data_IF_628476301157
#
_entry.id   IF_628476301157
#
_cell.length_a   1.000
_cell.length_b   1.000
_cell.length_c   1.000
_cell.angle_alpha   90.00
_cell.angle_beta   90.00
_cell.angle_gamma   90.00
#
_symmetry.space_group_name_H-M   'P 1'
#
loop_
_entity.id
_entity.type
_entity.pdbx_description
1 polymer ?
#
# COMPACT_ATOMS: atom_id res chain seq x y z
N UNK A 1 -0.09 -5.30 -1.08
CA UNK A 1 0.28 -5.75 0.29
C UNK A 1 1.69 -5.10 0.01
N UNK A 2 2.53 -5.42 -0.39
CA UNK A 2 4.07 -5.06 -0.50
C UNK A 2 4.62 -4.02 -0.31
N UNK A 3 4.23 -3.34 -1.20
CA UNK A 3 3.63 -1.62 -1.75
C UNK A 3 3.19 -0.85 -0.12
N UNK A 4 2.27 -1.28 0.62
CA UNK A 4 2.02 -0.89 1.48
C UNK A 4 3.39 -0.85 2.89
N UNK A 5 4.13 -2.45 2.97
CA UNK A 5 5.24 -2.69 3.37
C UNK A 5 6.30 -0.97 3.18
N UNK A 6 6.34 -1.16 1.72
CA UNK A 6 7.26 -0.31 1.60
C UNK A 6 7.34 1.14 1.41
N UNK A 7 6.46 1.85 1.69
CA UNK A 7 6.02 3.04 1.37
C UNK A 7 5.88 3.06 3.38
N UNK A 8 5.70 2.24 4.08
CA UNK A 8 5.58 2.74 5.45
C UNK A 8 7.18 2.75 5.70
N UNK A 9 7.98 1.92 5.66
CA UNK A 9 9.29 1.96 5.23
C UNK A 9 9.86 3.38 4.95
N UNK A 10 9.29 3.81 3.35
CA UNK A 10 9.97 4.90 3.33
C UNK A 10 9.41 6.21 3.83
N UNK A 11 8.59 6.37 4.20
CA UNK A 11 7.48 7.53 5.16
C UNK A 11 8.66 7.66 6.22
N UNK A 12 8.64 6.54 7.62
CA UNK A 12 9.70 6.62 8.40
C UNK A 12 10.78 7.05 8.11
N UNK A 13 11.74 6.53 7.33
CA UNK A 13 13.22 6.36 6.83
C UNK A 13 13.17 8.13 6.36
N UNK A 14 12.19 8.69 5.49
CA UNK A 14 12.47 10.13 5.33
C UNK A 14 11.95 11.26 6.16
N UNK A 15 11.09 10.74 6.84
CA UNK A 15 11.02 11.49 8.15
C UNK A 15 12.08 11.97 9.19
N UNK A 16 12.88 10.83 9.12
CA UNK A 16 14.22 11.28 10.09
C UNK A 16 15.55 11.83 9.21
N UNK A 17 15.46 11.09 8.03
CA UNK A 17 16.44 11.99 6.89
C UNK A 17 15.77 12.71 5.82
N UNK A 18 15.56 13.59 5.40
CA UNK A 18 14.73 14.43 4.59
C UNK A 18 15.77 14.66 3.66
N UNK A 19 14.91 13.82 2.39
CA UNK A 19 15.28 13.71 0.59
C UNK A 19 14.46 13.94 -0.42
N UNK A 20 13.94 14.91 -0.78
CA UNK A 20 12.93 15.24 -1.46
C UNK A 20 12.70 14.38 -2.75
N UNK A 21 13.88 14.72 -3.64
CA UNK A 21 14.40 13.72 -5.11
C UNK A 21 14.25 12.35 -4.92
N UNK A 22 14.82 11.77 -3.48
CA UNK A 22 14.74 10.00 -3.68
C UNK A 22 13.63 9.93 -3.12
N UNK A 23 12.63 10.59 -2.18
CA UNK A 23 11.32 10.31 -2.14
C UNK A 23 10.40 10.82 -2.76
N UNK A 24 10.72 11.33 -4.05
CA UNK A 24 9.55 11.10 -5.55
C UNK A 24 10.06 10.55 -6.34
N UNK A 25 11.08 9.99 -6.84
CA UNK A 25 11.23 8.87 -7.45
C UNK A 25 11.44 7.32 -6.72
N UNK A 26 10.96 6.90 -5.20
CA UNK A 26 10.44 5.89 -4.73
C UNK A 26 8.97 6.00 -4.91
N UNK A 27 8.46 6.89 -3.55
CA UNK A 27 7.57 6.94 -3.37
C UNK A 27 6.30 6.99 -4.62
N UNK A 28 6.57 8.22 -5.23
CA UNK A 28 5.83 8.64 -6.08
C UNK A 28 5.96 7.59 -7.68
N UNK A 29 7.46 7.84 -7.93
CA UNK A 29 7.69 6.88 -9.25
C UNK A 29 7.67 5.58 -8.99
N UNK A 30 8.67 4.81 -8.27
CA UNK A 30 8.32 3.45 -8.23
C UNK A 30 7.02 2.87 -6.92
N UNK A 31 7.03 3.01 -6.14
CA UNK A 31 5.89 2.51 -5.34
C UNK A 31 4.52 2.87 -5.76
N UNK A 32 4.49 4.42 -6.43
CA UNK A 32 2.97 4.20 -7.62
C UNK A 32 3.20 3.42 -8.72
N UNK A 33 4.00 3.61 -9.55
CA UNK A 33 4.22 2.38 -10.32
C UNK A 33 3.87 0.73 -10.20
N UNK A 34 4.23 0.67 -9.01
CA UNK A 34 4.01 -0.62 -8.34
C UNK A 34 3.01 -1.25 -8.10
N UNK A 35 2.44 0.12 -7.60
CA UNK A 35 0.72 -0.26 -6.50
C UNK A 35 0.11 0.73 -7.74
N UNK A 36 -1.35 -0.24 -7.26
CA UNK A 36 -2.21 0.37 -8.81
C UNK A 36 -3.64 0.02 -7.82
N UNK A 37 -4.44 1.13 -7.80
CA UNK A 37 -6.06 1.23 -7.08
C UNK A 37 -6.91 0.58 -8.82
N UNK A 38 -6.44 0.56 -9.26
CA UNK A 38 -7.49 0.73 -10.83
C UNK A 38 -7.72 -0.92 -10.99
N UNK A 39 -6.98 -1.55 -10.79
CA UNK A 39 -6.91 -3.24 -10.91
C UNK A 39 -7.88 -3.67 -9.60
N UNK A 40 -7.39 -3.17 -8.44
CA UNK A 40 -8.43 -3.82 -7.68
C UNK A 40 -9.72 -2.90 -7.86
N UNK A 41 -9.65 -2.03 -8.43
CA UNK A 41 -11.63 -1.64 -8.62
C UNK A 41 -12.24 -2.42 -9.71
N UNK A 42 -11.34 -2.67 -10.83
CA UNK A 42 -11.84 -3.17 -11.66
C UNK A 42 -12.53 -5.27 -11.24
N UNK A 43 -11.49 -5.59 -10.09
CA UNK A 43 -11.81 -7.30 -9.72
C UNK A 43 -13.03 -6.94 -8.77
N UNK A 44 -12.97 -5.79 -7.81
CA UNK A 44 -13.83 -5.76 -6.49
C UNK A 44 -15.43 -5.57 -7.86
N UNK A 45 -15.44 -4.87 -9.03
CA UNK A 45 -16.61 -4.37 -9.40
C UNK A 45 -17.15 -5.63 -10.26
N UNK A 46 -15.85 -6.39 -11.02
CA UNK A 46 -16.41 -7.45 -11.47
C UNK A 46 -17.02 -9.10 -10.54
N UNK A 47 -16.83 -9.22 -9.32
CA UNK A 47 -16.85 -9.73 -7.83
C UNK A 47 -18.69 -9.38 -7.80
N UNK A 48 -19.07 -8.00 -7.75
CA UNK A 48 -19.98 -7.40 -7.83
C UNK A 48 -20.94 -7.79 -8.47
N UNK A 49 -20.65 -7.93 -10.03
CA UNK A 49 -20.90 -7.86 -11.31
C UNK A 49 -21.48 -9.46 -11.33
N UNK A 50 -21.00 -10.38 -10.66
CA UNK A 50 -21.19 -11.66 -10.81
C UNK A 50 -21.97 -12.47 -9.78
N UNK A 51 -22.50 -11.06 -9.09
CA UNK A 51 -23.66 -11.33 -7.98
C UNK A 51 -22.94 -12.37 -6.70
N UNK A 52 -21.58 -11.76 -6.12
CA UNK A 52 -20.90 -12.17 -4.92
C UNK A 52 -20.36 -10.94 -3.98
N UNK A 53 -21.54 -10.34 -3.64
CA UNK A 53 -21.50 -9.08 -2.61
C UNK A 53 -20.24 -9.24 -1.57
N UNK A 54 -20.58 -10.72 -0.72
CA UNK A 54 -19.57 -10.81 0.33
C UNK A 54 -18.13 -11.11 -0.33
N UNK A 55 -17.98 -11.70 -1.15
CA UNK A 55 -16.82 -11.75 -1.86
C UNK A 55 -16.10 -10.23 -2.32
N UNK A 56 -16.72 -9.76 -2.64
CA UNK A 56 -16.64 -7.96 -3.51
C UNK A 56 -15.88 -7.14 -2.35
N UNK A 57 -16.65 -7.40 -0.88
CA UNK A 57 -16.34 -6.92 0.56
C UNK A 57 -15.12 -7.11 0.75
N UNK A 58 -14.90 -8.47 1.10
CA UNK A 58 -14.02 -9.48 1.71
C UNK A 58 -12.40 -9.16 0.86
N UNK A 59 -12.60 -9.13 -0.41
CA UNK A 59 -11.83 -8.42 -0.82
C UNK A 59 -11.31 -7.22 -0.99
N UNK A 60 -12.22 -6.34 -0.72
CA UNK A 60 -11.85 -4.79 -0.38
C UNK A 60 -11.11 -4.40 0.86
N UNK A 61 -11.88 -5.35 2.14
CA UNK A 61 -11.12 -5.13 3.52
C UNK A 61 -9.94 -6.02 3.49
N UNK A 62 -9.49 -6.99 2.90
CA UNK A 62 -8.48 -7.60 3.20
C UNK A 62 -7.22 -6.57 2.32
N UNK A 63 -7.70 -6.02 1.26
CA UNK A 63 -6.81 -5.09 0.50
C UNK A 63 -6.60 -3.53 1.08
N UNK A 64 -7.74 -2.73 1.85
CA UNK A 64 -7.45 -2.01 2.98
C UNK A 64 -6.58 -2.04 3.88
N UNK A 65 -7.27 -2.76 4.77
CA UNK A 65 -6.55 -3.30 5.98
C UNK A 65 -5.06 -4.03 6.29
N UNK A 66 -5.04 -4.87 4.95
CA UNK A 66 -3.68 -5.32 4.92
C UNK A 66 -2.63 -4.32 4.33
N UNK A 67 -3.19 -3.40 3.48
CA UNK A 67 -1.94 -2.14 3.24
C UNK A 67 -1.89 -1.50 4.47
N UNK A 68 -3.16 -1.29 4.68
CA UNK A 68 -2.41 -0.04 6.63
C UNK A 68 -1.62 -1.41 7.54
N UNK A 69 -1.74 -2.04 7.38
CA UNK A 69 -1.31 -3.12 8.32
C UNK A 69 -0.10 -3.42 8.17
N UNK A 70 0.02 -3.40 6.72
CA UNK A 70 1.25 -3.70 6.29
C UNK A 70 2.71 -1.88 6.18
N UNK A 71 1.56 -1.02 6.37
CA UNK A 71 2.76 0.38 6.23
C UNK A 71 2.88 0.30 7.26
N UNK A 72 1.83 0.13 8.61
CA UNK A 72 2.10 0.11 9.69
C UNK A 72 3.53 -0.40 10.70
N UNK A 73 3.12 -1.63 10.40
CA UNK A 73 4.80 -2.77 10.33
C UNK A 73 5.62 -2.50 9.51
N UNK A 74 5.87 -1.31 8.34
CA UNK A 74 7.24 -0.83 7.34
C UNK A 74 7.36 0.18 8.40
N UNK A 75 7.12 1.02 8.69
CA UNK A 75 7.70 1.90 9.80
C UNK A 75 7.82 1.21 11.35
N UNK A 76 7.04 0.48 11.63
CA UNK A 76 7.64 -0.04 12.85
C UNK A 76 9.37 -0.94 12.28
N UNK A 77 9.65 -1.73 11.55
CA UNK A 77 10.72 -2.26 10.88
C UNK A 77 11.82 -0.85 10.98
N UNK A 78 11.67 0.04 10.03
CA UNK A 78 12.76 1.40 10.26
C UNK A 78 12.79 1.69 11.68
N UNK A 79 11.50 2.16 13.02
CA UNK A 79 11.74 2.66 13.88
C UNK A 79 12.68 1.22 14.74
N UNK A 80 12.77 0.31 14.78
CA UNK A 80 13.70 -0.74 15.32
C UNK A 80 14.92 -0.81 15.11
N UNK A 81 15.47 -0.44 13.69
CA UNK A 81 16.66 -0.72 13.12
C UNK A 81 17.53 0.42 13.59
N UNK A 82 16.38 1.73 13.60
CA UNK A 82 17.33 2.93 14.57
C UNK A 82 17.03 3.59 15.18
#
# INVERSE_FOLDING_TARGET
LLGGLLIGMALEWFGRQPNEVLKLLLVTGFLGGLTTFSAFSGESLALLRHGEPGMALAHTLAHVLGALLAAWLGMKVVQGLM
#
